data_IF_314712821594
#
_entry.id   IF_314712821594
#
_cell.length_a   1.000
_cell.length_b   1.000
_cell.length_c   1.000
_cell.angle_alpha   90.00
_cell.angle_beta   90.00
_cell.angle_gamma   90.00
#
_symmetry.space_group_name_H-M   'P 1'
#
loop_
_entity.id
_entity.type
_entity.pdbx_description
1 polymer ?
#
# COMPACT_ATOMS: atom_id res chain seq x y z
N UNK A 1 -3.21 -0.72 -11.75
CA UNK A 1 -4.09 -0.13 -10.47
C UNK A 1 -2.65 1.13 -10.28
N UNK A 2 -3.53 2.38 -10.48
CA UNK A 2 -2.82 3.25 -9.79
C UNK A 2 -2.54 4.11 -8.62
N UNK A 3 -1.69 4.46 -8.03
CA UNK A 3 -1.39 4.95 -7.24
C UNK A 3 -0.38 5.92 -6.85
N UNK A 4 -0.21 6.30 -5.49
CA UNK A 4 0.33 7.99 -5.31
C UNK A 4 1.36 7.60 -4.32
N UNK A 5 2.54 7.34 -4.63
CA UNK A 5 3.62 7.34 -3.39
C UNK A 5 3.06 7.96 -1.55
N UNK A 6 2.90 7.27 -0.71
CA UNK A 6 3.24 8.49 0.62
C UNK A 6 4.93 7.68 1.67
N UNK A 7 5.74 7.15 0.87
CA UNK A 7 6.71 6.25 1.13
C UNK A 7 7.71 6.34 0.25
N UNK A 8 8.84 6.60 0.51
CA UNK A 8 10.25 5.73 -0.29
C UNK A 8 9.85 4.67 -0.53
N UNK A 9 9.60 4.23 -2.23
CA UNK A 9 9.66 2.56 -2.29
C UNK A 9 10.32 2.49 -3.79
N UNK A 10 11.24 1.22 -3.32
CA UNK A 10 11.89 1.05 -4.49
C UNK A 10 10.99 0.35 -5.49
N UNK A 11 11.84 0.34 -6.76
CA UNK A 11 10.46 0.22 -8.05
C UNK A 11 10.87 -0.13 -9.03
N UNK A 12 11.52 -1.49 -9.82
CA UNK A 12 11.95 -1.70 -10.86
C UNK A 12 13.54 -0.70 -11.08
N UNK A 13 13.97 -0.87 -9.99
CA UNK A 13 15.31 -0.23 -10.28
C UNK A 13 15.47 1.49 -10.15
N UNK A 14 14.45 1.99 -9.77
CA UNK A 14 13.82 3.12 -9.32
C UNK A 14 13.17 3.65 -8.19
N UNK A 15 13.98 4.41 -6.87
CA UNK A 15 13.43 5.18 -5.94
C UNK A 15 12.18 6.22 -6.30
N UNK A 16 10.82 5.45 -5.87
CA UNK A 16 9.94 6.55 -6.01
C UNK A 16 9.69 7.33 -4.57
N UNK A 17 9.33 8.80 -4.92
CA UNK A 17 9.16 9.41 -3.13
C UNK A 17 7.75 9.70 -3.25
N UNK A 18 7.55 10.39 -1.70
CA UNK A 18 5.98 10.74 -1.81
C UNK A 18 5.92 11.99 -2.79
N UNK A 19 4.67 11.47 -3.42
CA UNK A 19 3.69 12.29 -4.48
C UNK A 19 3.72 11.43 -5.56
N UNK A 20 5.61 10.53 -5.56
CA UNK A 20 5.30 10.17 -7.34
C UNK A 20 3.58 9.34 -7.32
N UNK A 21 3.80 9.18 -8.52
CA UNK A 21 2.67 8.38 -9.54
C UNK A 21 3.20 7.13 -9.89
N UNK A 22 2.59 6.49 -9.71
CA UNK A 22 3.34 4.78 -10.21
C UNK A 22 2.17 3.92 -10.61
N UNK A 23 2.06 3.08 -11.64
CA UNK A 23 0.90 2.10 -11.81
C UNK A 23 2.03 0.35 -11.23
N UNK A 24 1.18 0.16 -10.83
CA UNK A 24 1.19 -1.56 -10.59
C UNK A 24 0.56 -2.77 -10.60
N UNK A 25 0.41 -3.84 -10.48
CA UNK A 25 -0.50 -4.81 -10.61
C UNK A 25 -1.45 -4.91 -8.98
N UNK A 26 -2.96 -4.81 -9.64
CA UNK A 26 -3.44 -5.03 -8.34
C UNK A 26 -3.28 -5.60 -6.85
N UNK A 27 -2.52 -6.92 -7.07
CA UNK A 27 -2.56 -7.46 -5.66
C UNK A 27 -1.11 -6.46 -4.90
N UNK A 28 -0.33 -6.18 -5.47
CA UNK A 28 0.75 -5.45 -5.01
C UNK A 28 0.59 -4.09 -4.71
N UNK A 29 -0.58 -3.36 -5.51
CA UNK A 29 -1.15 -1.85 -5.18
C UNK A 29 -2.34 -2.13 -3.69
N UNK A 30 -2.81 -3.05 -3.64
CA UNK A 30 -3.51 -3.50 -2.16
C UNK A 30 -2.62 -3.52 -0.92
N UNK A 31 -1.66 -4.29 -1.69
CA UNK A 31 -0.66 -4.62 -0.63
C UNK A 31 0.25 -3.18 -0.08
N UNK A 32 0.81 -2.26 -0.48
CA UNK A 32 1.04 -1.36 -0.47
C UNK A 32 0.46 0.12 -0.18
N UNK A 33 -1.03 -0.08 -0.11
CA UNK A 33 -2.12 0.36 0.05
C UNK A 33 -2.86 0.23 1.70
N UNK A 34 -2.70 -1.21 2.31
CA UNK A 34 -2.56 -1.55 3.10
C UNK A 34 -1.63 -1.61 4.32
N UNK A 35 -0.81 -1.62 4.02
CA UNK A 35 0.42 -1.44 4.56
C UNK A 35 0.97 -0.06 4.97
N UNK A 36 0.43 1.08 4.05
CA UNK A 36 0.65 2.09 4.18
C UNK A 36 2.00 3.19 3.48
N UNK A 37 2.17 2.53 1.98
CA UNK A 37 3.24 3.06 1.27
C UNK A 37 2.40 3.97 0.27
N UNK A 38 1.22 3.25 0.42
CA UNK A 38 1.06 4.30 -1.14
C UNK A 38 -0.24 4.20 -0.73
N UNK A 39 -1.19 5.33 -2.33
CA UNK A 39 -2.70 5.54 -1.66
C UNK A 39 -3.40 5.55 -3.21
N UNK A 40 -4.60 4.97 -3.02
CA UNK A 40 -5.08 5.45 -4.42
C UNK A 40 -5.60 6.65 -5.42
N UNK A 41 -4.95 7.26 -6.20
CA UNK A 41 -5.28 8.31 -6.74
C UNK A 41 -6.31 8.59 -6.86
N UNK A 42 -7.55 7.77 -6.99
CA UNK A 42 -8.97 8.31 -6.47
C UNK A 42 -9.19 8.82 -5.06
N UNK A 43 -8.45 8.39 -4.36
CA UNK A 43 -8.44 9.07 -2.86
C UNK A 43 -7.45 10.20 -2.59
N UNK A 44 -6.47 10.85 -3.47
CA UNK A 44 -6.18 11.59 -3.36
C UNK A 44 -6.99 12.75 -3.22
N UNK A 45 -8.22 13.12 -3.72
CA UNK A 45 -8.85 14.37 -4.03
C UNK A 45 -10.12 14.30 -2.76
N UNK A 46 -10.41 13.29 -1.74
CA UNK A 46 -10.94 13.34 -0.62
C UNK A 46 -10.28 13.07 0.36
N UNK A 47 -9.29 13.58 1.10
CA UNK A 47 -8.06 13.15 2.14
C UNK A 47 -9.23 12.34 3.15
N UNK A 48 -9.68 10.98 3.32
CA UNK A 48 -9.78 10.28 3.95
C UNK A 48 -9.67 8.87 3.12
N UNK A 49 -9.20 7.95 4.31
CA UNK A 49 -9.21 6.53 4.61
C UNK A 49 -9.42 5.33 3.60
N UNK A 50 -8.55 5.01 3.30
CA UNK A 50 -8.52 3.50 3.23
C UNK A 50 -8.12 2.33 4.10
N UNK A 51 -9.59 2.21 4.45
CA UNK A 51 -9.50 0.83 5.52
C UNK A 51 -8.41 0.18 5.25
N UNK A 52 -7.39 0.18 6.58
CA UNK A 52 -7.15 -1.04 7.35
C UNK A 52 -7.98 -2.23 7.45
N UNK A 53 -7.36 -3.31 6.49
CA UNK A 53 -7.85 -4.31 7.33
C UNK A 53 -6.86 -5.13 8.09
N UNK A 54 -7.30 -4.51 9.62
CA UNK A 54 -6.55 -5.61 10.68
C UNK A 54 -6.21 -6.96 10.57
N UNK A 55 -5.52 -7.44 9.56
CA UNK A 55 -4.89 -8.50 9.65
C UNK A 55 -4.12 -8.94 10.88
N UNK A 56 -4.19 -8.93 11.42
CA UNK A 56 -3.77 -9.36 13.05
C UNK A 56 -3.63 -11.44 12.74
N UNK A 57 -2.33 -11.28 12.44
CA UNK A 57 -1.78 -12.92 12.46
C UNK A 57 -2.04 -13.28 13.80
N UNK A 58 -3.05 -13.81 14.61
CA UNK A 58 -3.29 -14.51 15.32
C UNK A 58 -2.53 -15.44 15.47
N UNK A 59 -1.36 -16.18 15.06
CA UNK A 59 -0.63 -17.58 15.44
C UNK A 59 -0.32 -17.36 16.53
N UNK A 60 -1.39 -18.00 17.55
CA UNK A 60 -1.22 -19.19 18.92
C UNK A 60 -1.89 -20.13 18.71
N UNK A 61 -1.64 -21.41 18.75
CA UNK A 61 -0.30 -22.08 18.49
C UNK A 61 -0.05 -23.61 17.72
N UNK A 62 1.49 -23.75 17.91
CA UNK A 62 1.94 -25.40 18.19
C UNK A 62 0.98 -26.10 19.64
N UNK A 63 -0.06 -27.22 19.51
CA UNK A 63 -0.45 -27.95 20.01
C UNK A 63 0.19 -29.03 19.35
N UNK A 64 1.22 -29.63 20.60
CA UNK A 64 1.66 -31.16 20.79
C UNK A 64 0.62 -32.44 20.81
#
# INVERSE_FOLDING_TARGET
MKLTVIRPIYVEGKVLVEGDVFETLEQHGRELVQKGYAITVATADVGQKSEQPEDKPKGKGRSK
#
